data_IF_675627660736
#
_entry.id   IF_675627660736
#
_cell.length_a   1.000
_cell.length_b   1.000
_cell.length_c   1.000
_cell.angle_alpha   90.00
_cell.angle_beta   90.00
_cell.angle_gamma   90.00
#
_symmetry.space_group_name_H-M   'P 1'
#
loop_
_entity.id
_entity.type
_entity.pdbx_description
1 polymer ?
#
# COMPACT_ATOMS: atom_id res chain seq x y z
N UNK A 1 30.32 27.00 18.53
CA UNK A 1 28.74 27.95 18.83
C UNK A 1 28.75 28.76 19.89
N UNK A 2 28.37 27.70 21.46
CA UNK A 2 28.35 28.16 22.58
C UNK A 2 29.69 28.99 22.61
N UNK A 3 31.05 28.47 22.13
CA UNK A 3 32.27 29.18 22.27
C UNK A 3 32.12 30.77 21.61
N UNK A 4 31.37 30.69 20.72
CA UNK A 4 31.67 32.26 20.14
C UNK A 4 30.63 33.21 20.91
N UNK A 5 29.34 32.47 21.25
CA UNK A 5 28.45 33.42 22.06
C UNK A 5 28.78 33.67 23.17
N UNK A 6 29.73 32.93 24.19
CA UNK A 6 30.38 33.33 24.90
C UNK A 6 31.36 34.39 24.63
N UNK A 7 31.66 34.40 23.53
CA UNK A 7 33.09 35.82 23.45
C UNK A 7 32.45 37.26 22.99
N UNK A 8 30.97 36.57 22.22
CA UNK A 8 30.50 37.88 21.70
C UNK A 8 29.17 38.95 23.33
N UNK A 9 28.86 38.08 24.19
CA UNK A 9 28.79 37.96 25.38
C UNK A 9 29.59 38.42 26.26
N UNK A 10 31.08 38.09 26.57
CA UNK A 10 31.85 38.89 26.97
C UNK A 10 32.47 40.60 26.33
N UNK A 11 32.17 40.39 25.63
CA UNK A 11 32.72 41.78 24.72
C UNK A 11 31.17 42.82 25.18
N UNK A 12 30.07 42.24 24.85
CA UNK A 12 28.88 43.06 25.61
C UNK A 12 29.25 43.89 26.97
N UNK A 13 29.51 42.76 27.88
CA UNK A 13 29.84 43.07 29.17
C UNK A 13 30.94 44.21 29.14
N UNK A 14 31.90 43.74 28.64
CA UNK A 14 33.16 45.20 28.57
C UNK A 14 32.88 45.99 27.91
N UNK A 15 31.75 46.07 26.68
CA UNK A 15 31.71 47.89 26.40
C UNK A 15 30.56 48.34 27.33
N UNK A 16 29.94 47.97 28.18
CA UNK A 16 29.27 48.05 29.00
C UNK A 16 29.58 49.22 29.67
N UNK A 17 30.76 48.46 30.42
CA UNK A 17 31.59 48.53 32.09
C UNK A 17 32.79 49.87 31.11
N UNK A 18 32.24 49.78 30.02
CA UNK A 18 33.50 50.88 29.45
C UNK A 18 33.25 52.69 30.19
N UNK A 19 34.18 53.31 30.58
CA UNK A 19 33.84 54.33 30.91
C UNK A 19 34.43 55.72 30.17
N UNK A 20 34.88 55.30 28.99
CA UNK A 20 35.61 56.06 28.21
C UNK A 20 34.51 56.24 26.64
N UNK A 21 33.36 55.32 26.67
CA UNK A 21 32.70 55.74 25.29
C UNK A 21 31.51 56.66 25.70
N UNK A 22 31.34 56.89 24.58
CA UNK A 22 29.86 57.90 24.34
C UNK A 22 28.42 57.04 24.65
N UNK A 23 27.45 57.69 25.27
CA UNK A 23 26.46 56.76 25.33
C UNK A 23 25.56 55.94 23.74
N UNK A 24 26.11 56.62 22.37
CA UNK A 24 26.07 56.49 21.46
C UNK A 24 26.52 55.26 20.87
N UNK A 25 27.84 55.45 21.38
CA UNK A 25 28.97 54.28 20.82
C UNK A 25 28.76 52.97 21.84
N UNK A 26 28.41 52.91 22.59
CA UNK A 26 27.98 51.99 23.95
C UNK A 26 26.70 51.01 23.01
N UNK A 27 25.90 51.50 22.90
CA UNK A 27 24.80 51.34 22.05
C UNK A 27 24.77 50.49 20.67
N UNK A 28 25.87 51.53 19.95
CA UNK A 28 26.13 50.88 18.75
C UNK A 28 26.93 49.75 18.42
N UNK A 29 28.00 49.52 19.18
CA UNK A 29 29.01 48.38 19.53
C UNK A 29 27.78 46.88 20.49
N UNK A 30 27.33 47.31 21.09
CA UNK A 30 26.45 46.22 21.87
C UNK A 30 25.21 46.02 20.86
N UNK A 31 24.61 46.62 20.02
CA UNK A 31 23.66 46.11 19.05
C UNK A 31 24.75 45.37 18.04
N UNK A 32 25.93 45.87 18.01
CA UNK A 32 26.58 45.32 16.90
C UNK A 32 26.40 43.48 17.05
N UNK A 33 27.02 43.50 18.08
CA UNK A 33 27.20 42.16 18.70
C UNK A 33 26.33 41.26 18.86
N UNK A 34 25.03 42.15 19.23
CA UNK A 34 23.50 41.26 19.38
C UNK A 34 23.18 41.04 18.06
N UNK A 35 23.19 41.80 17.20
CA UNK A 35 23.14 41.27 15.71
C UNK A 35 24.54 40.08 15.06
N UNK A 36 25.40 40.18 15.31
CA UNK A 36 26.21 38.69 15.26
C UNK A 36 25.63 37.26 15.90
N UNK A 37 25.26 37.58 17.39
CA UNK A 37 24.84 36.31 17.95
C UNK A 37 23.75 36.20 17.12
N UNK A 38 22.86 37.21 16.68
CA UNK A 38 21.10 36.54 16.19
C UNK A 38 21.50 35.43 14.95
N UNK A 39 22.94 36.37 13.82
CA UNK A 39 22.50 36.27 12.68
C UNK A 39 23.42 34.71 12.58
N UNK A 40 24.44 34.26 13.83
CA UNK A 40 24.82 32.90 13.84
C UNK A 40 24.42 32.14 14.55
N UNK A 41 23.31 32.31 15.79
CA UNK A 41 22.13 31.18 15.79
C UNK A 41 21.00 31.26 14.80
N UNK A 42 20.51 31.94 13.87
CA UNK A 42 19.72 31.76 13.23
C UNK A 42 20.12 31.14 11.82
N UNK A 43 21.68 31.56 11.09
CA UNK A 43 22.14 31.09 9.99
C UNK A 43 22.63 29.81 10.48
N UNK A 44 22.56 28.80 11.58
CA UNK A 44 22.78 27.39 12.14
C UNK A 44 21.54 26.99 12.29
N UNK A 45 20.35 27.13 12.94
CA UNK A 45 18.74 26.62 12.78
C UNK A 45 18.95 26.92 11.21
N UNK A 46 19.06 27.66 10.12
CA UNK A 46 18.76 27.36 9.30
C UNK A 46 19.70 26.66 8.16
N UNK A 47 20.96 26.31 8.04
CA UNK A 47 21.51 25.24 7.58
C UNK A 47 21.25 23.72 8.44
N UNK A 48 20.79 23.78 9.79
CA UNK A 48 20.31 22.61 10.24
C UNK A 48 19.08 22.12 9.72
N UNK A 49 18.16 22.83 9.00
CA UNK A 49 16.88 22.84 8.74
C UNK A 49 17.00 22.87 7.24
N UNK A 50 17.75 23.15 6.80
CA UNK A 50 17.94 22.79 5.23
C UNK A 50 18.46 21.66 4.90
N UNK A 51 19.53 20.91 6.09
CA UNK A 51 20.52 19.87 5.37
C UNK A 51 18.99 18.38 6.62
N UNK A 52 18.57 18.85 6.95
CA UNK A 52 17.21 17.53 7.45
C UNK A 52 15.79 17.72 6.74
N UNK A 53 15.88 18.43 5.79
CA UNK A 53 14.89 19.11 5.05
C UNK A 53 15.40 18.01 3.62
N UNK A 54 16.71 18.17 3.22
CA UNK A 54 17.09 17.56 2.06
C UNK A 54 17.02 16.23 2.44
N UNK A 55 17.49 15.94 3.51
CA UNK A 55 17.56 14.29 3.56
C UNK A 55 16.16 13.72 4.01
N UNK A 56 15.16 14.10 4.73
CA UNK A 56 13.74 13.60 4.36
C UNK A 56 13.31 13.42 3.08
N UNK A 57 13.67 14.77 2.32
CA UNK A 57 13.57 14.45 0.27
C UNK A 57 14.25 13.21 -0.33
N UNK A 58 15.14 13.35 0.15
CA UNK A 58 16.28 12.09 -0.31
C UNK A 58 15.27 10.89 0.15
N UNK A 59 15.02 10.66 1.71
CA UNK A 59 14.42 9.39 1.94
C UNK A 59 12.69 9.00 0.45
N UNK A 60 12.37 10.33 1.13
CA UNK A 60 11.31 9.88 0.59
C UNK A 60 11.07 9.71 -1.21
N UNK A 61 12.01 10.19 -1.82
CA UNK A 61 12.60 9.93 -3.42
C UNK A 61 13.03 8.06 -3.21
N UNK A 62 13.71 7.78 -2.33
CA UNK A 62 14.07 6.38 -2.12
C UNK A 62 13.15 5.74 -2.01
N UNK A 63 12.14 6.17 -1.02
CA UNK A 63 10.64 4.75 -1.09
C UNK A 63 9.67 4.90 -2.26
N UNK A 64 9.59 6.34 -2.23
CA UNK A 64 8.84 6.49 -3.92
C UNK A 64 9.55 5.93 -5.07
N UNK A 65 10.55 5.57 -5.20
CA UNK A 65 11.47 4.80 -6.37
C UNK A 65 10.83 3.51 -5.96
N UNK A 66 11.42 2.68 -5.17
CA UNK A 66 11.36 1.32 -4.75
C UNK A 66 9.56 0.78 -4.43
N UNK A 67 8.90 2.26 -3.92
CA UNK A 67 7.75 1.79 -3.82
C UNK A 67 6.81 1.37 -5.44
N UNK A 68 7.36 2.02 -6.48
CA UNK A 68 6.61 1.97 -8.05
C UNK A 68 7.20 0.45 -8.48
N UNK A 69 8.51 0.30 -7.73
CA UNK A 69 8.53 -1.24 -8.60
C UNK A 69 7.46 -2.55 -7.63
N UNK A 70 7.33 -2.01 -6.28
CA UNK A 70 6.51 -2.79 -5.45
C UNK A 70 5.13 -2.90 -5.90
N UNK A 71 4.55 -1.68 -6.49
CA UNK A 71 3.06 -1.61 -7.26
C UNK A 71 3.35 -2.17 -8.29
N UNK A 72 4.30 -2.43 -9.13
CA UNK A 72 3.97 -3.23 -10.78
C UNK A 72 4.29 -4.84 -10.53
N UNK A 73 5.06 -5.26 -9.89
CA UNK A 73 4.82 -6.38 -8.37
C UNK A 73 2.78 -6.41 -8.79
N UNK A 74 2.73 -5.81 -7.71
CA UNK A 74 1.63 -5.92 -7.09
C UNK A 74 0.44 -6.21 -8.09
N UNK A 75 0.43 -4.78 -9.38
CA UNK A 75 -0.65 -4.85 -10.39
C UNK A 75 -0.62 -6.36 -11.05
N UNK A 76 0.39 -6.63 -11.23
CA UNK A 76 0.76 -8.32 -11.69
C UNK A 76 0.31 -9.23 -11.07
N UNK A 77 0.71 -9.49 -9.82
CA UNK A 77 -0.33 -10.21 -8.89
C UNK A 77 -1.81 -9.94 -9.24
N UNK A 78 -2.21 -8.77 -8.46
CA UNK A 78 -3.62 -8.83 -8.53
C UNK A 78 -4.60 -8.94 -10.08
N UNK A 79 -4.17 -8.92 -11.02
CA UNK A 79 -4.18 -8.91 -12.85
C UNK A 79 -4.44 -10.37 -12.55
N UNK A 80 -3.65 -11.66 -12.18
CA UNK A 80 -3.15 -12.75 -11.99
C UNK A 80 -4.56 -13.62 -11.38
N UNK A 81 -4.57 -13.26 -10.00
CA UNK A 81 -6.08 -13.07 -9.30
C UNK A 81 -7.19 -13.16 -10.27
N UNK A 82 -7.34 -11.63 -10.58
CA UNK A 82 -8.68 -11.45 -11.20
C UNK A 82 -9.03 -12.83 -12.50
N UNK A 83 -7.93 -12.32 -13.23
CA UNK A 83 -7.59 -13.68 -14.26
C UNK A 83 -7.99 -15.35 -13.72
N UNK A 84 -7.75 -15.63 -12.29
CA UNK A 84 -7.94 -17.15 -11.56
C UNK A 84 -9.99 -16.70 -11.73
N UNK A 85 -9.96 -15.59 -10.80
CA UNK A 85 -11.34 -15.39 -10.52
C UNK A 85 -12.23 -15.66 -11.44
N UNK A 86 -11.90 -15.45 -12.68
CA UNK A 86 -12.80 -15.06 -14.14
C UNK A 86 -12.96 -16.63 -14.77
N UNK A 87 -11.76 -17.46 -14.39
CA UNK A 87 -11.78 -18.93 -15.10
C UNK A 87 -12.27 -19.86 -14.16
N UNK A 88 -12.50 -19.55 -12.94
CA UNK A 88 -13.35 -20.09 -11.86
C UNK A 88 -14.92 -19.66 -11.87
N UNK A 89 -15.02 -18.35 -12.33
CA UNK A 89 -16.38 -18.03 -12.73
C UNK A 89 -17.03 -18.68 -14.26
N UNK A 90 -16.20 -18.81 -14.91
CA UNK A 90 -16.42 -19.60 -15.90
C UNK A 90 -17.20 -21.09 -15.93
N UNK A 91 -15.90 -21.60 -14.99
CA UNK A 91 -16.08 -22.98 -14.79
C UNK A 91 -17.06 -23.42 -14.08
N UNK A 92 -17.54 -22.47 -12.99
CA UNK A 92 -18.86 -22.71 -12.17
C UNK A 92 -19.97 -22.42 -12.96
N UNK A 93 -20.21 -21.38 -13.94
CA UNK A 93 -21.34 -21.45 -15.17
C UNK A 93 -21.53 -22.49 -15.53
N UNK A 94 -20.41 -23.15 -16.01
CA UNK A 94 -20.67 -24.27 -16.93
C UNK A 94 -20.99 -25.27 -15.43
N UNK A 95 -21.06 -25.49 -14.72
CA UNK A 95 -21.25 -26.55 -13.75
C UNK A 95 -22.27 -26.43 -13.34
N UNK A 96 -22.89 -25.23 -13.37
CA UNK A 96 -24.49 -24.92 -12.82
C UNK A 96 -25.35 -25.48 -13.85
N UNK A 97 -25.09 -25.71 -15.66
CA UNK A 97 -26.21 -25.66 -16.30
C UNK A 97 -25.80 -27.28 -16.85
N UNK A 98 -24.97 -28.23 -15.89
CA UNK A 98 -24.73 -29.84 -15.63
C UNK A 98 -26.08 -30.00 -15.62
N UNK A 99 -26.51 -31.17 -16.71
CA UNK A 99 -27.69 -32.42 -16.48
C UNK A 99 -26.89 -33.52 -16.23
N UNK A 100 -27.52 -34.78 -15.92
CA UNK A 100 -27.33 -36.45 -15.97
C UNK A 100 -26.52 -36.80 -16.86
N UNK A 101 -27.56 -36.22 -18.37
CA UNK A 101 -26.92 -36.76 -19.34
C UNK A 101 -26.14 -35.94 -20.04
N UNK A 102 -25.56 -34.66 -19.72
CA UNK A 102 -24.29 -34.00 -19.97
C UNK A 102 -23.44 -34.47 -19.65
N UNK A 103 -23.09 -34.97 -18.32
CA UNK A 103 -22.38 -35.80 -17.65
C UNK A 103 -21.53 -37.14 -18.02
N UNK A 104 -22.83 -37.84 -18.20
CA UNK A 104 -22.53 -38.89 -19.14
C UNK A 104 -21.90 -38.93 -20.21
N UNK A 105 -22.05 -37.80 -21.06
CA UNK A 105 -21.59 -37.50 -22.47
C UNK A 105 -20.41 -37.12 -22.56
N UNK A 106 -20.10 -36.53 -21.18
CA UNK A 106 -18.57 -35.55 -20.96
C UNK A 106 -17.76 -37.14 -20.52
N UNK A 107 -18.06 -37.98 -19.66
CA UNK A 107 -16.93 -38.73 -19.09
C UNK A 107 -17.26 -40.13 -20.36
N UNK A 108 -18.10 -40.19 -21.12
CA UNK A 108 -17.89 -41.67 -22.23
C UNK A 108 -16.73 -40.24 -23.16
N UNK A 109 -16.37 -39.08 -23.14
CA UNK A 109 -15.63 -38.52 -24.23
C UNK A 109 -14.44 -38.20 -23.33
N UNK A 110 -13.93 -39.50 -22.04
CA UNK A 110 -12.77 -39.23 -21.38
C UNK A 110 -12.38 -37.52 -20.87
N UNK A 111 -13.21 -36.50 -20.54
CA UNK A 111 -13.11 -35.66 -20.55
C UNK A 111 -13.06 -35.41 -18.75
N UNK A 112 -12.45 -34.45 -18.41
CA UNK A 112 -12.80 -34.34 -16.68
C UNK A 112 -13.53 -32.72 -16.80
N UNK A 113 -14.47 -32.81 -15.71
CA UNK A 113 -15.15 -31.67 -15.39
C UNK A 113 -14.54 -30.89 -13.94
N UNK A 114 -14.39 -29.55 -14.76
CA UNK A 114 -13.39 -28.54 -13.02
C UNK A 114 -14.62 -27.78 -12.88
N UNK A 115 -14.43 -28.04 -11.29
CA UNK A 115 -16.03 -27.89 -10.54
C UNK A 115 -15.72 -26.72 -9.96
N UNK A 116 -15.08 -25.75 -10.27
CA UNK A 116 -14.36 -24.52 -9.81
C UNK A 116 -13.89 -24.59 -8.67
N UNK A 117 -13.28 -25.26 -8.01
CA UNK A 117 -12.38 -24.98 -6.44
C UNK A 117 -11.12 -24.49 -6.61
N UNK A 118 -10.93 -23.10 -7.51
CA UNK A 118 -9.80 -22.80 -7.09
C UNK A 118 -9.40 -21.85 -6.57
N UNK A 119 -8.05 -21.74 -5.74
CA UNK A 119 -8.11 -21.07 -4.27
C UNK A 119 -7.32 -19.78 -4.80
N UNK A 120 -7.22 -18.75 -3.93
CA UNK A 120 -6.78 -17.55 -4.81
C UNK A 120 -6.23 -16.79 -3.29
N UNK A 121 -4.96 -16.40 -3.37
CA UNK A 121 -4.17 -15.73 -2.37
C UNK A 121 -3.57 -14.97 -3.64
N UNK A 122 -3.46 -13.35 -2.95
CA UNK A 122 -2.67 -12.32 -3.76
C UNK A 122 -1.84 -11.36 -2.95
N UNK A 123 -0.09 -11.95 -2.96
CA UNK A 123 0.85 -11.32 -2.81
C UNK A 123 0.71 -9.69 -3.00
N UNK A 124 1.08 -9.10 -1.92
CA UNK A 124 1.05 -7.70 -1.76
C UNK A 124 2.49 -7.35 -1.17
N UNK A 125 3.15 -6.62 -1.86
CA UNK A 125 4.18 -5.84 -1.07
C UNK A 125 4.28 -4.71 -0.69
N UNK A 126 4.08 -5.18 0.92
CA UNK A 126 3.49 -3.66 1.53
C UNK A 126 5.20 -3.19 2.83
N UNK A 127 5.95 -4.56 2.72
CA UNK A 127 6.89 -4.25 3.84
C UNK A 127 7.77 -2.87 3.55
N UNK A 128 7.90 -2.39 2.47
CA UNK A 128 8.56 -1.22 2.18
C UNK A 128 7.47 0.14 2.69
N UNK A 129 6.43 0.02 2.38
CA UNK A 129 5.17 0.93 3.06
C UNK A 129 5.15 0.77 4.46
N UNK A 130 4.58 -0.53 4.70
CA UNK A 130 4.83 -0.59 6.80
C UNK A 130 6.06 0.24 7.12
N UNK A 131 7.06 -0.32 6.41
CA UNK A 131 8.81 0.33 7.16
C UNK A 131 8.64 1.66 7.15
N UNK A 132 8.39 2.16 5.74
CA UNK A 132 8.48 4.04 5.53
C UNK A 132 7.30 4.54 6.96
N UNK A 133 6.05 3.89 6.77
CA UNK A 133 4.54 4.26 8.05
C UNK A 133 5.65 4.56 9.23
N UNK A 134 5.45 2.92 9.82
CA UNK A 134 6.21 3.22 11.16
C UNK A 134 7.04 3.80 11.48
N UNK A 135 8.26 4.04 10.64
CA UNK A 135 9.15 5.41 10.94
C UNK A 135 8.95 6.39 10.92
N UNK A 136 7.51 7.07 10.76
CA UNK A 136 7.13 8.34 10.79
C UNK A 136 7.54 9.15 9.79
N UNK A 137 8.23 8.53 8.81
CA UNK A 137 8.49 9.03 7.94
C UNK A 137 7.56 9.22 6.63
N UNK A 138 6.86 8.63 6.67
CA UNK A 138 5.27 8.97 5.76
C UNK A 138 4.98 10.55 5.32
N UNK A 139 5.50 11.33 6.03
CA UNK A 139 4.93 12.89 5.92
C UNK A 139 6.06 13.54 5.46
N UNK A 140 7.10 12.99 4.75
CA UNK A 140 7.98 13.69 4.12
C UNK A 140 7.87 13.55 2.66
N UNK A 141 7.02 12.58 2.42
CA UNK A 141 6.24 13.04 1.01
C UNK A 141 5.35 13.85 0.86
N UNK A 142 6.40 15.25 0.36
CA UNK A 142 5.61 16.86 -0.05
C UNK A 142 4.48 16.73 -0.67
N UNK A 143 4.31 15.74 -1.46
CA UNK A 143 3.23 15.65 -2.54
C UNK A 143 1.67 15.47 -1.86
N UNK A 144 0.96 15.63 -0.81
CA UNK A 144 0.16 15.54 -0.12
C UNK A 144 -1.01 14.56 -0.79
N UNK A 145 -1.11 15.02 -2.46
CA UNK A 145 -2.26 14.39 -2.91
C UNK A 145 -1.51 12.35 -3.01
N UNK A 146 -0.41 12.56 -3.43
CA UNK A 146 0.50 11.06 -3.96
C UNK A 146 1.18 10.71 -2.02
N UNK A 147 0.90 10.98 -1.09
CA UNK A 147 0.64 10.64 0.11
C UNK A 147 -0.70 9.98 0.26
N UNK A 148 -1.70 10.70 0.24
CA UNK A 148 -3.29 10.54 0.87
C UNK A 148 -3.68 9.36 -0.19
N UNK A 149 -2.75 8.85 -1.64
CA UNK A 149 -3.07 7.96 -2.30
C UNK A 149 -2.33 6.71 -2.01
N UNK A 150 -1.03 6.68 -1.76
CA UNK A 150 -0.38 5.72 -0.90
C UNK A 150 -1.13 5.15 0.33
N UNK A 151 -1.74 6.03 1.44
CA UNK A 151 -2.28 5.61 2.24
C UNK A 151 -3.75 5.00 2.13
N UNK A 152 -4.13 5.37 0.88
CA UNK A 152 -5.48 4.76 0.69
C UNK A 152 -5.67 3.67 0.26
N UNK A 153 -4.23 3.33 -0.59
CA UNK A 153 -4.45 2.00 -1.93
C UNK A 153 -3.54 0.99 -0.10
N UNK A 154 -2.94 1.46 0.25
CA UNK A 154 -2.34 0.31 1.36
C UNK A 154 -3.01 0.20 2.72
N UNK A 155 -4.07 0.77 3.19
CA UNK A 155 -5.37 1.50 4.33
C UNK A 155 -6.50 0.60 3.96
N UNK A 156 -6.93 0.63 2.59
CA UNK A 156 -8.15 0.74 2.32
C UNK A 156 -8.65 -0.41 1.04
N UNK A 157 -7.67 0.09 0.34
CA UNK A 157 -7.92 -1.11 -1.00
C UNK A 157 -7.14 -2.44 -0.60
N UNK A 158 -5.91 -2.61 -0.22
CA UNK A 158 -5.17 -3.62 0.31
C UNK A 158 -6.43 -4.54 0.71
N UNK A 159 -6.84 -4.11 2.55
CA UNK A 159 -7.42 -4.84 3.14
C UNK A 159 -8.71 -5.16 2.78
N UNK A 160 -9.57 -4.56 1.92
CA UNK A 160 -10.83 -4.92 1.49
C UNK A 160 -10.18 -6.01 0.51
N UNK A 161 -9.53 -6.22 -0.10
CA UNK A 161 -9.21 -7.48 -0.98
C UNK A 161 -8.96 -8.35 -0.12
N UNK A 162 -8.21 -8.34 0.86
CA UNK A 162 -7.87 -9.46 1.85
C UNK A 162 -9.45 -10.18 2.51
N UNK A 163 -9.86 -9.36 2.68
CA UNK A 163 -11.34 -9.79 3.78
C UNK A 163 -12.43 -10.16 2.30
N UNK A 164 -12.11 -10.03 0.92
CA UNK A 164 -13.20 -10.75 -0.10
C UNK A 164 -12.47 -12.05 -0.35
N UNK A 165 -10.92 -11.91 -0.08
CA UNK A 165 -9.80 -13.53 -0.21
C UNK A 165 -10.38 -14.15 0.66
N UNK A 166 -10.52 -13.90 2.17
CA UNK A 166 -10.90 -14.67 3.49
C UNK A 166 -12.08 -14.84 2.86
N UNK A 167 -13.07 -14.58 2.65
CA UNK A 167 -14.80 -14.60 2.41
C UNK A 167 -14.85 -15.86 1.03
N UNK A 168 -14.02 -15.50 0.44
CA UNK A 168 -13.51 -16.84 -0.67
C UNK A 168 -13.47 -18.13 -0.55
N UNK A 169 -12.16 -17.75 0.29
CA UNK A 169 -11.90 -18.92 0.92
C UNK A 169 -12.59 -19.78 1.75
N UNK A 170 -13.39 -19.00 2.77
CA UNK A 170 -14.52 -19.78 3.24
C UNK A 170 -15.55 -20.64 2.48
N UNK A 171 -16.09 -19.93 1.98
CA UNK A 171 -17.04 -20.45 0.68
C UNK A 171 -16.36 -21.72 0.20
N UNK A 172 -14.99 -21.34 -0.59
CA UNK A 172 -14.88 -22.09 -1.17
C UNK A 172 -14.04 -23.41 -0.55
N UNK A 173 -13.99 -23.14 0.57
CA UNK A 173 -13.34 -24.38 1.14
C UNK A 173 -14.95 -25.29 1.77
N UNK A 174 -15.87 -24.59 2.24
CA UNK A 174 -17.10 -25.40 2.33
C UNK A 174 -17.99 -26.26 0.95
N UNK A 175 -17.70 -25.85 -0.23
CA UNK A 175 -17.95 -25.88 -1.40
C UNK A 175 -17.06 -27.24 -1.27
N UNK A 176 -15.76 -27.16 -1.44
CA UNK A 176 -15.26 -28.75 -1.25
C UNK A 176 -15.31 -29.25 0.04
N UNK A 177 -15.46 -29.05 1.28
CA UNK A 177 -16.37 -30.25 2.23
C UNK A 177 -17.26 -30.93 1.48
N UNK A 178 -18.47 -30.51 0.41
CA UNK A 178 -19.57 -30.56 0.47
C UNK A 178 -19.08 -31.85 -0.74
N UNK A 179 -18.57 -31.40 -1.48
CA UNK A 179 -17.57 -32.47 -2.35
C UNK A 179 -17.16 -33.54 -1.91
N UNK A 180 -16.31 -34.00 -0.86
CA UNK A 180 -15.81 -35.03 -0.44
C UNK A 180 -17.15 -35.30 0.77
N UNK A 181 -17.90 -34.76 1.41
CA UNK A 181 -19.19 -35.64 2.66
C UNK A 181 -19.47 -36.94 1.68
N UNK A 182 -19.51 -37.42 0.73
CA UNK A 182 -20.33 -38.51 0.23
C UNK A 182 -19.68 -39.61 1.03
N UNK A 183 -20.10 -40.77 0.21
CA UNK A 183 -19.43 -41.91 0.35
C UNK A 183 -18.09 -42.23 -0.11
N UNK A 184 -17.09 -42.93 0.35
CA UNK A 184 -15.89 -43.34 -0.04
C UNK A 184 -15.65 -43.27 -1.69
N UNK A 185 -16.64 -44.12 -1.91
CA UNK A 185 -17.27 -44.51 -3.77
C UNK A 185 -18.33 -43.70 -4.38
N UNK A 186 -18.58 -42.50 -3.91
CA UNK A 186 -19.19 -41.74 -4.12
C UNK A 186 -19.01 -40.63 -5.92
N UNK A 187 -19.52 -40.70 -7.03
CA UNK A 187 -19.06 -39.96 -7.90
C UNK A 187 -18.90 -38.64 -7.53
N UNK A 188 -18.20 -38.14 -7.61
CA UNK A 188 -17.94 -36.33 -7.48
C UNK A 188 -18.77 -35.49 -8.88
N UNK A 189 -19.00 -35.89 -9.38
CA UNK A 189 -19.61 -35.27 -10.81
C UNK A 189 -21.43 -35.62 -10.56
N UNK A 190 -21.67 -36.87 -9.60
CA UNK A 190 -23.28 -36.65 -8.91
C UNK A 190 -23.23 -35.81 -7.72
N UNK A 191 -22.23 -35.58 -7.15
CA UNK A 191 -22.23 -34.54 -5.92
C UNK A 191 -22.41 -33.22 -6.54
N UNK A 192 -21.76 -32.78 -7.15
CA UNK A 192 -22.01 -31.36 -7.60
C UNK A 192 -23.55 -31.46 -8.30
N UNK A 193 -24.05 -32.24 -8.54
CA UNK A 193 -25.50 -32.11 -9.02
C UNK A 193 -26.52 -31.99 -7.92
N UNK A 194 -26.19 -32.00 -6.66
CA UNK A 194 -27.16 -31.92 -5.30
C UNK A 194 -27.33 -30.54 -5.28
N UNK A 195 -28.63 -30.72 -4.63
CA UNK A 195 -29.31 -28.98 -4.04
C UNK A 195 -28.55 -28.04 -3.45
N UNK A 196 -27.57 -29.10 -2.68
CA UNK A 196 -27.05 -28.29 -1.54
C UNK A 196 -25.63 -27.69 -2.09
N UNK A 197 -25.45 -28.37 -3.20
CA UNK A 197 -23.80 -27.77 -3.72
C UNK A 197 -24.32 -26.92 -4.69
N UNK A 198 -25.64 -26.82 -5.32
CA UNK A 198 -25.92 -25.88 -5.81
C UNK A 198 -25.72 -24.29 -5.79
N UNK A 199 -26.46 -24.41 -4.46
CA UNK A 199 -26.91 -23.12 -3.94
C UNK A 199 -25.44 -22.83 -3.52
N UNK A 200 -24.39 -23.16 -2.97
CA UNK A 200 -23.07 -22.79 -2.57
C UNK A 200 -22.36 -22.85 -4.15
N UNK A 201 -22.34 -23.30 -5.16
CA UNK A 201 -21.93 -23.11 -6.24
C UNK A 201 -22.44 -21.51 -6.73
N UNK A 202 -23.99 -21.46 -6.42
CA UNK A 202 -24.14 -20.43 -7.33
C UNK A 202 -24.00 -18.72 -6.21
N UNK A 203 -23.81 -19.35 -4.92
CA UNK A 203 -22.72 -18.53 -3.95
C UNK A 203 -21.52 -18.03 -4.45
N UNK A 204 -21.01 -18.72 -4.72
CA UNK A 204 -19.45 -18.70 -5.41
C UNK A 204 -19.35 -18.02 -6.89
N UNK A 205 -20.52 -18.56 -7.50
CA UNK A 205 -20.69 -17.38 -9.16
C UNK A 205 -20.93 -16.18 -8.88
N UNK A 206 -21.82 -15.66 -8.08
CA UNK A 206 -22.00 -14.01 -7.29
C UNK A 206 -20.72 -13.76 -7.41
N UNK A 207 -19.96 -14.40 -6.06
CA UNK A 207 -18.94 -13.74 -5.63
C UNK A 207 -18.10 -13.70 -6.28
N UNK A 208 -17.54 -14.59 -7.48
CA UNK A 208 -16.62 -14.37 -8.37
C UNK A 208 -16.42 -13.05 -9.20
N UNK A 209 -17.94 -13.23 -9.30
CA UNK A 209 -18.90 -11.64 -10.61
C UNK A 209 -17.99 -10.56 -9.52
N UNK A 210 -18.91 -10.14 -8.77
CA UNK A 210 -18.83 -9.15 -7.81
C UNK A 210 -17.43 -8.84 -7.05
N UNK A 211 -16.46 -9.56 -6.96
CA UNK A 211 -15.31 -9.39 -6.43
C UNK A 211 -14.11 -9.15 -7.63
N UNK A 212 -14.99 -8.82 -8.79
CA UNK A 212 -13.61 -8.35 -10.16
C UNK A 212 -13.31 -7.19 -9.87
N UNK A 213 -14.24 -6.11 -9.15
CA UNK A 213 -14.27 -4.56 -9.12
C UNK A 213 -13.43 -4.29 -8.27
N UNK A 214 -13.23 -5.08 -7.03
CA UNK A 214 -12.15 -4.34 -6.07
C UNK A 214 -10.92 -4.63 -6.61
N UNK A 215 -10.43 -5.68 -7.41
CA UNK A 215 -9.22 -5.67 -8.18
C UNK A 215 -9.07 -4.39 -9.06
N UNK A 216 -10.23 -4.29 -9.81
CA UNK A 216 -10.25 -3.07 -11.13
C UNK A 216 -9.47 -1.94 -10.08
N UNK A 217 -10.59 -1.59 -9.28
CA UNK A 217 -9.64 -0.11 -8.35
C UNK A 217 -8.54 -0.48 -7.93
N UNK A 218 -8.20 -0.92 -7.01
CA UNK A 218 -6.76 -1.42 -6.47
C UNK A 218 -5.60 -1.47 -8.13
N UNK A 219 -5.89 -2.47 -8.95
CA UNK A 219 -4.94 -1.94 -9.89
C UNK A 219 -5.20 -0.72 -10.50
N UNK A 220 -6.21 0.05 -10.77
CA UNK A 220 -6.17 1.65 -11.15
C UNK A 220 -5.53 2.77 -9.93
N UNK A 221 -5.57 2.21 -9.02
CA UNK A 221 -4.83 3.04 -8.02
C UNK A 221 -3.73 2.95 -7.78
N UNK A 222 -3.27 1.77 -8.09
CA UNK A 222 -1.62 1.55 -8.08
C UNK A 222 -0.80 2.09 -9.33
N UNK A 223 -1.50 2.10 -10.45
CA UNK A 223 -1.38 3.04 -11.57
C UNK A 223 -1.40 4.39 -11.55
N UNK A 224 -2.16 4.87 -10.69
CA UNK A 224 -2.53 6.45 -10.45
C UNK A 224 -1.45 6.84 -9.57
N UNK A 225 -0.70 6.22 -8.57
CA UNK A 225 0.26 6.44 -7.82
C UNK A 225 1.38 6.37 -8.64
N UNK A 226 1.52 5.00 -9.36
CA UNK A 226 2.76 5.07 -10.41
C UNK A 226 2.87 6.42 -10.96
N UNK A 227 2.11 6.90 -11.39
CA UNK A 227 2.06 7.85 -12.73
C UNK A 227 2.38 9.23 -12.08
N UNK A 228 1.70 9.29 -10.93
CA UNK A 228 2.33 10.90 -9.58
C UNK A 228 4.03 10.21 -9.71
N UNK A 229 4.65 9.54 -9.08
CA UNK A 229 5.64 9.51 -8.88
C UNK A 229 5.95 9.84 -9.89
N UNK A 230 5.79 9.06 -10.99
CA UNK A 230 6.88 9.78 -12.59
C UNK A 230 6.67 10.90 -12.98
N UNK A 231 5.66 11.76 -12.10
CA UNK A 231 6.00 13.12 -12.46
C UNK A 231 6.57 14.27 -11.68
N UNK A 232 6.80 13.47 -10.27
CA UNK A 232 8.04 14.02 -9.24
C UNK A 232 9.53 14.00 -9.83
N UNK A 233 9.45 12.54 -10.56
CA UNK A 233 10.60 12.35 -10.99
C UNK A 233 11.43 13.57 -11.87
N UNK A 234 10.05 14.20 -13.06
CA UNK A 234 10.41 15.21 -13.95
C UNK A 234 10.75 16.25 -13.65
#
# INVERSE_FOLDING_TARGET
MQDEIIKHTKKIHSEMSNKNHSFKEKVKEILTEILIIVFAVTLSIWLHSWSEERHQHKDAQIFLTGLKEDLQNDIKNLENTRKTLNETQQQISFVLQLTPQKIDSIKANHKQINSGTNFINTVINNGRYEGFKSSGKINTIENQNLRNRVLSYYQQAIPQITLIEESYEKLTSRYVDLLISGKEDEDINITILRKKVKIILSGIDNFTKSGQKPYEEAIKQAREIIKEIEKEEK
#
